data_IF_085901523462
#
_entry.id   IF_085901523462
#
_cell.length_a   1.000
_cell.length_b   1.000
_cell.length_c   1.000
_cell.angle_alpha   90.00
_cell.angle_beta   90.00
_cell.angle_gamma   90.00
#
_symmetry.space_group_name_H-M   'P 1'
#
loop_
_entity.id
_entity.type
_entity.pdbx_description
1 polymer ?
#
# COMPACT_ATOMS: atom_id res chain seq x y z
N UNK A 1 -19.54 5.97 0.50
CA UNK A 1 -20.23 5.44 -0.59
C UNK A 1 -20.25 6.94 -1.88
N UNK A 2 -20.33 5.82 -2.70
CA UNK A 2 -19.87 6.73 -4.00
C UNK A 2 -21.16 7.04 -4.15
N UNK A 3 -21.52 8.44 -4.77
CA UNK A 3 -22.57 9.43 -5.16
C UNK A 3 -23.24 9.00 -6.56
N UNK A 4 -24.64 8.82 -6.84
CA UNK A 4 -25.38 8.46 -8.20
C UNK A 4 -24.50 8.70 -9.14
N UNK A 5 -23.95 10.22 -9.07
CA UNK A 5 -23.12 11.10 -10.16
C UNK A 5 -22.01 10.50 -10.58
N UNK A 6 -21.25 9.81 -9.55
CA UNK A 6 -20.17 8.78 -9.25
C UNK A 6 -20.26 7.65 -10.11
N UNK A 7 -21.54 6.76 -9.72
CA UNK A 7 -21.70 5.55 -10.44
C UNK A 7 -22.26 5.57 -12.04
N UNK A 8 -23.31 6.61 -12.02
CA UNK A 8 -23.02 6.55 -13.50
C UNK A 8 -22.13 7.19 -14.28
N UNK A 9 -21.24 8.01 -13.89
CA UNK A 9 -19.91 7.95 -14.53
C UNK A 9 -19.17 6.95 -14.52
N UNK A 10 -18.83 6.38 -13.82
CA UNK A 10 -18.69 4.49 -13.38
C UNK A 10 -18.94 4.08 -14.32
N UNK A 11 -20.18 4.02 -14.62
CA UNK A 11 -20.55 2.81 -15.54
C UNK A 11 -20.94 3.55 -16.94
N UNK A 12 -20.48 4.61 -17.41
CA UNK A 12 -20.42 5.42 -18.38
C UNK A 12 -19.11 4.91 -18.67
N UNK A 13 -17.94 5.08 -18.10
CA UNK A 13 -16.47 4.93 -18.31
C UNK A 13 -15.87 3.38 -18.11
N UNK A 14 -16.60 2.75 -17.81
CA UNK A 14 -16.71 1.35 -17.62
C UNK A 14 -17.59 0.72 -19.37
N UNK A 15 -18.37 1.28 -19.97
CA UNK A 15 -18.80 0.92 -21.19
C UNK A 15 -17.49 1.13 -22.26
N UNK A 16 -16.76 2.83 -21.87
CA UNK A 16 -15.51 2.46 -22.95
C UNK A 16 -14.34 1.91 -22.34
N UNK A 17 -14.18 1.51 -22.03
CA UNK A 17 -12.77 0.65 -20.53
C UNK A 17 -12.83 -0.59 -21.84
N UNK A 18 -12.35 -0.57 -22.76
CA UNK A 18 -11.90 -1.91 -23.47
C UNK A 18 -10.66 -2.57 -23.03
N UNK A 19 -10.88 -3.26 -21.85
CA UNK A 19 -9.78 -4.16 -21.29
C UNK A 19 -8.99 -5.40 -22.21
N UNK A 20 -7.65 -5.39 -22.02
CA UNK A 20 -7.93 -6.72 -23.20
C UNK A 20 -9.15 -8.13 -22.99
N UNK A 21 -9.96 -7.83 -24.22
CA UNK A 21 -10.75 -9.28 -24.12
C UNK A 21 -9.83 -10.26 -24.57
N UNK A 22 -9.34 -10.16 -25.66
CA UNK A 22 -8.64 -11.61 -26.29
C UNK A 22 -7.55 -12.11 -25.55
N UNK A 23 -7.15 -13.10 -25.26
CA UNK A 23 -6.02 -14.18 -24.80
C UNK A 23 -4.87 -13.86 -25.14
N UNK A 24 -4.10 -13.15 -26.26
CA UNK A 24 -3.32 -12.55 -26.99
C UNK A 24 -2.88 -10.73 -26.38
N UNK A 25 -4.41 -10.02 -25.97
CA UNK A 25 -4.07 -8.70 -25.32
C UNK A 25 -4.28 -8.98 -24.17
N UNK A 26 -4.52 -10.02 -23.47
CA UNK A 26 -4.45 -10.51 -21.93
C UNK A 26 -2.81 -10.73 -21.51
N UNK A 27 -1.91 -11.26 -22.47
CA UNK A 27 -1.08 -11.85 -22.18
C UNK A 27 0.19 -10.55 -22.58
N UNK A 28 -0.43 -9.31 -23.71
CA UNK A 28 -0.10 -8.23 -24.04
C UNK A 28 0.56 -7.59 -22.54
N UNK A 29 -1.27 -7.57 -21.81
CA UNK A 29 -1.39 -7.01 -20.58
C UNK A 29 -0.57 -7.08 -19.69
N UNK A 30 -0.35 -8.54 -19.45
CA UNK A 30 0.25 -9.33 -18.14
C UNK A 30 1.82 -8.89 -18.06
N UNK A 31 2.41 -8.43 -19.65
CA UNK A 31 3.62 -8.02 -19.63
C UNK A 31 4.11 -6.40 -18.99
N UNK A 32 2.90 -6.11 -18.75
CA UNK A 32 2.84 -4.48 -18.28
C UNK A 32 3.42 -4.54 -17.49
N UNK A 33 3.34 -5.90 -16.38
CA UNK A 33 3.93 -6.20 -15.12
C UNK A 33 5.32 -6.30 -15.14
N UNK A 34 5.35 -6.71 -15.88
CA UNK A 34 7.08 -7.13 -16.39
C UNK A 34 8.02 -6.03 -17.00
N UNK A 35 7.44 -5.62 -17.72
CA UNK A 35 7.78 -3.95 -18.45
C UNK A 35 8.75 -3.33 -17.55
N UNK A 36 8.06 -2.48 -16.40
CA UNK A 36 8.61 -1.61 -15.35
C UNK A 36 8.55 -2.69 -13.57
N UNK A 37 8.07 -3.81 -13.71
CA UNK A 37 7.99 -4.72 -12.58
C UNK A 37 7.42 -3.95 -11.41
N UNK A 38 6.77 -2.53 -11.43
CA UNK A 38 5.52 -1.99 -11.17
C UNK A 38 4.68 -1.91 -11.16
N UNK A 39 3.73 -3.01 -11.56
CA UNK A 39 2.08 -3.62 -11.91
C UNK A 39 1.99 -5.40 -10.69
N UNK A 40 2.72 -5.96 -9.84
CA UNK A 40 2.55 -7.08 -9.33
C UNK A 40 3.81 -6.88 -8.53
N UNK A 41 2.92 -7.21 -7.00
CA UNK A 41 3.28 -7.46 -5.75
C UNK A 41 3.33 -9.22 -5.81
N UNK A 42 4.58 -9.85 -5.63
CA UNK A 42 5.16 -11.00 -5.20
C UNK A 42 4.47 -11.91 -3.98
N UNK A 43 4.67 -12.94 -4.13
CA UNK A 43 3.96 -13.67 -2.82
C UNK A 43 4.93 -13.31 -1.63
N UNK A 44 6.67 -13.08 -1.73
CA UNK A 44 7.32 -12.80 -0.81
C UNK A 44 7.05 -11.15 -0.12
N UNK A 45 6.42 -10.29 -1.04
CA UNK A 45 5.79 -9.32 -0.65
C UNK A 45 4.65 -9.02 0.41
N UNK A 46 4.06 -10.34 0.07
CA UNK A 46 2.84 -10.17 1.19
C UNK A 46 3.16 -10.81 2.76
N UNK A 47 4.41 -11.76 2.61
CA UNK A 47 5.21 -12.04 3.98
C UNK A 47 5.69 -10.52 4.81
N UNK A 48 6.86 -10.16 3.73
CA UNK A 48 7.11 -8.42 4.12
C UNK A 48 6.38 -7.67 4.88
N UNK A 49 4.96 -7.63 4.09
CA UNK A 49 3.96 -6.64 4.50
C UNK A 49 3.55 -7.00 5.46
N UNK A 50 3.00 -7.96 6.19
CA UNK A 50 2.63 -8.89 7.46
C UNK A 50 3.80 -8.15 7.93
N UNK A 51 5.24 -9.50 8.32
CA UNK A 51 5.93 -8.54 9.63
C UNK A 51 6.10 -7.19 9.51
N UNK A 52 6.17 -5.96 8.13
CA UNK A 52 6.73 -4.89 8.73
C UNK A 52 5.11 -4.33 9.21
N UNK A 53 4.44 -4.53 8.85
CA UNK A 53 2.54 -4.57 10.13
C UNK A 53 2.67 -4.95 11.27
N UNK A 54 3.25 -6.08 11.73
CA UNK A 54 3.31 -6.21 12.92
C UNK A 54 4.23 -5.75 13.35
N UNK A 55 5.53 -5.31 12.98
CA UNK A 55 6.87 -4.05 13.46
C UNK A 55 6.30 -2.73 13.66
N UNK A 56 5.61 -2.23 12.98
CA UNK A 56 4.85 -0.81 12.92
C UNK A 56 3.60 -0.43 14.03
N UNK A 57 2.83 -1.85 14.02
CA UNK A 57 1.74 -1.79 15.07
C UNK A 57 2.34 -2.33 16.38
N UNK A 58 3.40 -3.26 16.49
CA UNK A 58 4.07 -3.48 17.96
C UNK A 58 4.97 -2.02 18.29
N UNK A 59 5.59 -1.05 17.72
CA UNK A 59 5.98 0.03 17.85
C UNK A 59 4.90 1.21 18.51
N UNK A 60 3.80 1.14 18.08
CA UNK A 60 2.53 1.55 18.55
C UNK A 60 1.57 1.32 19.56
N UNK A 61 1.64 0.23 19.63
CA UNK A 61 0.48 -0.61 20.53
C UNK A 61 -0.56 -0.30 20.07
N UNK A 62 -1.81 -1.59 20.44
CA UNK A 62 -2.01 -3.13 20.59
C UNK A 62 -2.49 -3.57 18.82
N UNK A 63 -3.14 -4.56 19.02
CA UNK A 63 -3.66 -4.92 18.06
C UNK A 63 -4.95 -4.32 16.98
N UNK A 64 -5.57 -3.48 17.62
CA UNK A 64 -6.28 -2.35 17.32
C UNK A 64 -6.18 -1.25 15.74
N UNK A 65 -4.76 -1.63 15.77
CA UNK A 65 -3.75 -0.90 14.51
C UNK A 65 -3.23 -1.47 13.60
N UNK A 66 -3.50 -3.07 13.61
CA UNK A 66 -3.06 -4.03 12.60
C UNK A 66 -3.21 -3.85 11.29
N UNK A 67 -4.59 -3.51 11.23
CA UNK A 67 -5.20 -3.11 9.70
C UNK A 67 -4.33 -1.77 8.78
N UNK A 68 -4.41 -0.84 9.80
CA UNK A 68 -4.14 0.54 8.95
C UNK A 68 -2.33 0.63 9.18
N UNK A 69 -1.63 -0.28 9.98
CA UNK A 69 -0.54 -0.82 9.96
C UNK A 69 0.65 -1.79 9.08
N UNK A 70 -0.39 -2.38 8.73
CA UNK A 70 -0.34 -3.35 7.49
C UNK A 70 -0.76 -2.34 5.97
N UNK A 71 -1.55 -1.60 6.02
CA UNK A 71 -1.58 -0.67 5.70
C UNK A 71 -1.05 -0.02 4.88
N UNK A 72 0.24 0.80 6.03
CA UNK A 72 1.21 1.35 5.75
C UNK A 72 2.20 0.79 5.42
N UNK A 73 3.03 -0.27 6.02
CA UNK A 73 3.92 -1.29 4.82
C UNK A 73 3.70 -1.33 3.56
N UNK A 74 2.48 -1.75 3.65
CA UNK A 74 2.03 -1.83 1.70
C UNK A 74 2.39 -0.92 1.26
N UNK A 75 2.17 0.16 1.66
CA UNK A 75 2.53 1.39 1.22
C UNK A 75 3.68 1.77 0.94
N UNK A 76 4.60 1.68 2.24
CA UNK A 76 5.77 2.21 1.82
C UNK A 76 6.67 0.97 0.73
N UNK A 77 6.74 -0.62 1.38
CA UNK A 77 7.16 -1.32 0.59
C UNK A 77 6.58 -1.26 -0.95
N UNK A 78 6.00 -0.59 -1.86
CA UNK A 78 5.37 -0.28 -2.37
C UNK A 78 6.56 0.60 -3.25
N UNK A 79 6.26 1.61 -2.15
CA UNK A 79 6.92 3.09 -2.82
C UNK A 79 8.25 3.26 -3.06
N UNK A 80 9.10 2.23 -1.57
CA UNK A 80 10.58 1.61 -2.32
C UNK A 80 10.72 0.77 -3.32
N UNK A 81 9.90 0.03 -3.72
CA UNK A 81 10.13 -0.74 -5.40
C UNK A 81 10.04 -0.01 -6.34
N UNK A 82 8.85 1.34 -6.27
CA UNK A 82 9.12 2.06 -7.54
C UNK A 82 10.04 3.27 -7.48
N UNK A 83 10.74 3.58 -6.22
CA UNK A 83 11.83 4.20 -6.40
C UNK A 83 13.48 3.19 -6.60
N UNK A 84 13.30 2.19 -6.54
CA UNK A 84 14.34 1.12 -6.89
C UNK A 84 14.39 1.45 -8.13
N UNK A 85 13.60 0.88 -9.09
CA UNK A 85 13.14 0.93 -10.25
C UNK A 85 13.50 1.96 -11.14
N UNK A 86 12.94 2.93 -10.37
CA UNK A 86 13.04 4.95 -11.31
C UNK A 86 14.67 4.87 -11.21
N UNK A 87 15.30 4.79 -10.02
CA UNK A 87 16.69 5.05 -9.49
C UNK A 87 17.53 4.08 -10.70
N UNK A 88 17.44 2.79 -10.61
CA UNK A 88 17.86 1.79 -11.65
C UNK A 88 17.72 2.62 -13.07
N UNK A 89 16.87 2.87 -13.50
CA UNK A 89 16.71 3.60 -14.76
C UNK A 89 17.10 4.34 -15.16
N UNK A 90 17.63 5.67 -14.10
CA UNK A 90 17.96 6.67 -13.81
C UNK A 90 19.87 6.41 -14.27
N UNK A 91 19.96 5.67 -13.15
CA UNK A 91 21.11 5.02 -13.42
C UNK A 91 21.68 4.51 -14.97
N UNK A 92 20.82 3.97 -15.49
CA UNK A 92 21.12 3.39 -17.06
C UNK A 92 21.19 4.58 -17.92
N UNK A 93 20.48 5.97 -17.72
CA UNK A 93 20.57 7.18 -18.30
C UNK A 93 21.81 7.54 -18.40
N UNK A 94 22.49 7.48 -17.34
CA UNK A 94 23.45 8.52 -16.73
C UNK A 94 24.62 7.97 -17.14
N UNK A 95 24.58 6.51 -17.13
CA UNK A 95 25.75 5.85 -17.91
C UNK A 95 25.53 5.91 -19.61
N UNK A 96 24.90 6.78 -20.28
CA UNK A 96 24.73 6.87 -21.79
C UNK A 96 24.80 5.61 -22.57
N UNK A 97 24.08 4.41 -21.58
CA UNK A 97 24.03 3.34 -22.84
C UNK A 97 22.86 3.19 -23.22
N UNK A 98 22.06 3.63 -22.51
CA UNK A 98 20.53 3.28 -23.22
C UNK A 98 19.46 4.33 -23.29
N UNK A 99 19.13 4.68 -24.63
CA UNK A 99 18.21 5.00 -25.11
C UNK A 99 16.62 5.34 -24.48
N UNK A 100 16.44 5.69 -23.04
CA UNK A 100 15.55 6.03 -22.67
C UNK A 100 14.53 6.80 -22.48
N UNK A 101 13.49 6.31 -23.53
CA UNK A 101 12.49 7.61 -23.89
C UNK A 101 11.96 8.23 -22.77
N UNK A 102 11.91 9.54 -22.65
CA UNK A 102 11.53 10.51 -21.80
C UNK A 102 10.41 10.17 -21.52
N UNK A 103 9.07 9.91 -21.93
CA UNK A 103 8.16 8.98 -21.85
C UNK A 103 8.16 8.04 -20.77
N UNK A 104 9.34 7.68 -20.56
CA UNK A 104 9.03 6.06 -19.39
C UNK A 104 9.73 7.09 -18.02
N UNK A 105 10.78 7.82 -18.32
CA UNK A 105 10.94 8.90 -17.03
C UNK A 105 9.57 9.10 -16.71
N UNK A 106 8.61 9.97 -17.65
CA UNK A 106 7.91 10.56 -16.91
C UNK A 106 6.57 9.53 -16.13
N UNK A 107 6.21 8.67 -17.14
CA UNK A 107 5.24 7.38 -16.45
C UNK A 107 6.03 7.21 -14.93
N UNK A 108 7.41 6.97 -14.66
CA UNK A 108 7.88 6.76 -13.45
C UNK A 108 7.57 7.35 -12.51
N UNK A 109 7.48 8.92 -12.23
CA UNK A 109 6.75 10.36 -11.83
C UNK A 109 5.80 9.98 -11.32
N UNK A 110 4.48 9.60 -12.60
CA UNK A 110 3.43 9.40 -12.37
C UNK A 110 2.95 8.20 -10.74
N UNK A 111 3.81 6.92 -11.16
CA UNK A 111 4.13 5.99 -10.41
C UNK A 111 4.42 6.54 -9.30
N UNK A 112 5.63 7.53 -8.68
CA UNK A 112 6.25 7.86 -7.45
C UNK A 112 4.98 8.59 -6.92
N UNK A 113 4.18 9.20 -7.01
CA UNK A 113 3.48 10.30 -6.76
C UNK A 113 2.07 9.39 -6.57
N UNK A 114 1.75 8.63 -7.31
CA UNK A 114 0.70 7.59 -6.86
C UNK A 114 0.75 6.83 -5.34
N UNK A 115 2.05 6.62 -5.26
CA UNK A 115 2.25 5.56 -4.34
C UNK A 115 2.83 6.42 -3.13
N UNK A 116 3.41 7.72 -3.26
CA UNK A 116 3.72 8.48 -2.26
C UNK A 116 2.32 9.04 -1.52
N UNK A 117 1.13 9.18 -2.46
CA UNK A 117 0.31 9.52 -1.89
C UNK A 117 -0.72 8.67 -0.89
N UNK A 118 -0.82 7.27 -1.57
CA UNK A 118 -1.33 6.47 -0.88
C UNK A 118 -0.17 6.07 0.69
N UNK A 119 1.07 6.07 0.47
CA UNK A 119 1.59 6.25 1.74
C UNK A 119 1.37 7.42 2.54
N UNK A 120 0.90 8.24 2.48
CA UNK A 120 0.69 9.78 3.12
C UNK A 120 -0.70 9.29 3.52
N UNK A 121 -1.59 9.07 2.38
CA UNK A 121 -2.74 8.94 3.42
C UNK A 121 -2.87 7.26 4.11
N UNK A 122 -2.26 6.31 4.64
CA UNK A 122 -2.15 5.65 5.73
C UNK A 122 -1.31 6.19 6.65
N UNK A 123 -0.78 6.89 6.57
CA UNK A 123 0.16 7.89 7.76
C UNK A 123 -0.66 8.30 8.31
N UNK A 124 -1.95 9.13 7.74
CA UNK A 124 -2.84 10.09 7.88
C UNK A 124 -3.89 9.53 8.64
N UNK A 125 -4.13 8.43 8.27
CA UNK A 125 -5.12 7.31 8.77
C UNK A 125 -4.61 7.14 10.22
N UNK A 126 -3.57 6.32 10.09
CA UNK A 126 -3.11 5.90 11.66
C UNK A 126 -2.96 6.71 12.50
N UNK A 127 -2.18 7.83 12.57
CA UNK A 127 -2.60 8.87 13.33
C UNK A 127 -3.47 9.47 13.74
N UNK A 128 -4.52 9.17 13.10
CA UNK A 128 -6.00 9.70 13.27
C UNK A 128 -6.69 9.06 14.39
N UNK A 129 -6.18 7.55 14.08
CA UNK A 129 -6.60 6.66 15.14
C UNK A 129 -5.92 6.48 16.28
N UNK A 130 -4.48 6.70 16.14
CA UNK A 130 -3.86 6.96 17.52
C UNK A 130 -4.28 8.26 18.48
N UNK A 131 -4.38 9.13 17.30
CA UNK A 131 -5.20 10.54 18.21
C UNK A 131 -6.38 10.34 18.80
N UNK A 132 -7.10 9.89 18.27
CA UNK A 132 -8.78 9.22 18.92
C UNK A 132 -8.23 8.35 20.03
N UNK A 133 -7.16 7.35 20.12
CA UNK A 133 -7.17 6.53 21.38
C UNK A 133 -6.82 7.17 22.37
N UNK A 134 -5.98 8.28 21.98
CA UNK A 134 -4.53 9.07 23.20
C UNK A 134 -5.89 9.95 24.20
N UNK A 135 -6.83 10.24 23.09
CA UNK A 135 -8.18 11.12 23.96
C UNK A 135 -9.39 10.29 24.31
N UNK A 136 -9.50 9.29 23.71
CA UNK A 136 -10.28 8.28 24.62
C UNK A 136 -9.93 7.17 25.62
N UNK A 137 -8.62 7.99 26.64
CA UNK A 137 -8.38 6.65 27.80
C UNK A 137 -8.62 6.02 28.05
N UNK A 138 -8.24 4.78 27.28
CA UNK A 138 -8.80 3.42 27.53
C UNK A 138 -8.08 3.00 29.32
N UNK A 139 -8.90 2.92 30.22
CA UNK A 139 -8.51 2.48 31.51
C UNK A 139 -9.21 1.13 31.32
N UNK A 140 -7.67 0.46 31.14
CA UNK A 140 -7.46 -1.13 32.01
C UNK A 140 -7.43 -1.22 33.35
N UNK A 141 -7.63 -0.92 34.32
CA UNK A 141 -8.06 -1.82 35.16
C UNK A 141 -9.36 -2.66 35.23
N UNK A 142 -8.71 -3.88 35.00
CA UNK A 142 -9.17 -4.73 35.24
C UNK A 142 -8.06 -6.54 35.71
N UNK A 143 -7.29 -6.14 36.34
CA UNK A 143 -6.88 -7.19 36.91
C UNK A 143 -7.69 -7.84 38.05
N UNK A 144 -8.61 -8.76 37.82
CA UNK A 144 -9.55 -9.39 38.99
C UNK A 144 -8.10 -10.35 39.57
N UNK A 145 -7.91 -9.91 40.92
CA UNK A 145 -7.53 -10.29 42.03
C UNK A 145 -8.88 -11.03 42.83
N UNK A 146 -9.00 -11.96 41.94
CA UNK A 146 -9.68 -13.14 42.92
C UNK A 146 -9.07 -14.57 42.87
N UNK A 147 -7.87 -14.69 44.10
CA UNK A 147 -8.17 -15.98 45.20
C UNK A 147 -8.14 -15.27 45.91
N UNK A 148 -9.59 -16.18 46.28
CA UNK A 148 -10.50 -16.15 47.51
C UNK A 148 -9.56 -17.36 47.94
N UNK A 149 -9.61 -17.52 49.64
CA UNK A 149 -9.10 -18.52 50.56
C UNK A 149 -9.64 -19.77 50.24
N UNK A 150 -9.00 -20.76 50.33
CA UNK A 150 -9.29 -21.99 50.47
C UNK A 150 -8.65 -22.54 51.65
N UNK A 151 -9.46 -22.59 52.47
CA UNK A 151 -9.55 -23.44 53.90
C UNK A 151 -9.24 -25.22 53.40
N UNK A 152 -7.84 -25.66 53.80
CA UNK A 152 -7.44 -26.70 53.75
C UNK A 152 -6.41 -27.52 54.95
#
# INVERSE_FOLDING_TARGET
MASKRQISANRQNAKQSTGPQTVAGKQRSSKNALKHGLARLSSDDEAQIQNLGVSIAGALGPESLMEEAVLLARAKLRLAEVRRVRDGMLAMLLDASADLNIKAIYSLDRYDRAAFTQHKRAIRSLCALEYLRSRSGFSRTGEKTTLVASTG
#
